data_IF_837883331329
#
_entry.id   IF_837883331329
#
_cell.length_a   1.000
_cell.length_b   1.000
_cell.length_c   1.000
_cell.angle_alpha   90.00
_cell.angle_beta   90.00
_cell.angle_gamma   90.00
#
_symmetry.space_group_name_H-M   'P 1'
#
loop_
_entity.id
_entity.type
_entity.pdbx_description
1 polymer ?
#
# COMPACT_ATOMS: atom_id res chain seq x y z
N UNK A 1 41.34 -2.77 30.98
CA UNK A 1 41.85 -4.21 29.78
C UNK A 1 40.83 -4.45 29.18
N UNK A 2 40.05 -3.40 28.35
CA UNK A 2 38.54 -3.45 27.81
C UNK A 2 39.06 -3.54 25.81
N UNK A 3 38.77 -5.05 25.51
CA UNK A 3 39.18 -5.94 24.36
C UNK A 3 38.20 -4.84 23.51
N UNK A 4 38.06 -4.40 22.48
CA UNK A 4 37.31 -3.84 21.35
C UNK A 4 36.92 -4.60 20.66
N UNK A 5 35.47 -5.21 20.58
CA UNK A 5 34.50 -5.67 19.91
C UNK A 5 34.98 -5.92 18.52
N UNK A 6 35.65 -6.87 18.05
CA UNK A 6 36.25 -6.39 15.92
C UNK A 6 34.59 -6.45 15.77
N UNK A 7 34.54 -4.91 15.27
CA UNK A 7 33.63 -4.92 14.09
C UNK A 7 33.82 -6.01 12.74
N UNK A 8 33.19 -7.14 12.63
CA UNK A 8 33.23 -7.74 11.40
C UNK A 8 32.60 -6.60 10.09
N UNK A 9 33.94 -6.27 9.76
CA UNK A 9 34.08 -5.55 8.63
C UNK A 9 33.63 -6.95 6.90
N UNK A 10 32.15 -7.28 7.19
CA UNK A 10 31.98 -7.84 5.94
C UNK A 10 30.17 -8.20 5.55
N UNK A 11 29.87 -6.38 6.15
CA UNK A 11 28.69 -5.72 5.44
C UNK A 11 28.75 -5.10 4.21
N UNK A 12 28.92 -6.40 3.18
CA UNK A 12 28.59 -5.66 1.74
C UNK A 12 27.36 -5.65 1.77
N UNK A 13 26.58 -4.61 2.72
CA UNK A 13 25.17 -4.18 2.44
C UNK A 13 24.60 -4.58 0.95
N UNK A 14 24.21 -5.54 0.54
CA UNK A 14 23.32 -5.56 -1.40
C UNK A 14 22.83 -4.74 -1.37
N UNK A 15 23.07 -3.26 -1.60
CA UNK A 15 22.30 -2.62 -2.29
C UNK A 15 20.95 -3.36 -3.30
N UNK A 16 19.86 -3.83 -2.74
CA UNK A 16 18.93 -3.79 -3.88
C UNK A 16 18.54 -2.43 -5.30
N UNK A 17 18.99 -3.09 -6.47
CA UNK A 17 18.87 -2.09 -7.35
C UNK A 17 17.68 -2.74 -7.85
N UNK A 18 16.61 -1.40 -7.75
CA UNK A 18 15.32 -2.01 -7.94
C UNK A 18 14.76 -1.33 -9.32
N UNK A 19 15.46 -1.34 -9.84
CA UNK A 19 15.37 -0.32 -11.70
C UNK A 19 16.26 -1.52 -12.54
N UNK A 20 16.59 -2.59 -12.41
CA UNK A 20 16.99 -3.15 -13.05
C UNK A 20 16.10 -4.02 -14.18
N UNK A 21 14.92 -4.54 -14.30
CA UNK A 21 14.02 -4.60 -15.39
C UNK A 21 14.07 -3.83 -16.23
N UNK A 22 13.96 -2.51 -15.96
CA UNK A 22 13.41 -1.36 -17.01
C UNK A 22 14.63 -0.54 -17.34
N UNK A 23 14.79 -0.04 -18.47
CA UNK A 23 15.67 0.78 -19.08
C UNK A 23 16.02 2.22 -19.40
N UNK A 24 14.58 2.40 -19.74
CA UNK A 24 14.32 3.55 -19.73
C UNK A 24 13.98 3.97 -18.15
N UNK A 25 13.36 3.80 -16.83
CA UNK A 25 13.46 4.02 -15.72
C UNK A 25 14.84 3.87 -15.75
N UNK A 26 15.86 3.19 -15.49
CA UNK A 26 16.76 3.43 -15.29
C UNK A 26 17.56 4.69 -15.70
N UNK A 27 17.52 4.75 -17.34
CA UNK A 27 18.18 6.17 -17.86
C UNK A 27 17.30 7.29 -17.39
N UNK A 28 15.90 7.49 -16.96
CA UNK A 28 15.44 8.24 -15.88
C UNK A 28 15.97 8.90 -14.95
N UNK A 29 16.48 7.66 -13.89
CA UNK A 29 16.65 7.78 -12.75
C UNK A 29 18.23 8.62 -12.86
N UNK A 30 19.07 7.45 -13.35
CA UNK A 30 20.27 8.31 -13.23
C UNK A 30 20.47 9.73 -14.05
N UNK A 31 19.57 10.31 -14.73
CA UNK A 31 19.43 11.65 -14.94
C UNK A 31 18.41 13.00 -13.80
N UNK A 32 18.71 11.93 -12.95
CA UNK A 32 17.81 13.02 -11.32
C UNK A 32 16.03 13.39 -11.90
N UNK A 33 15.56 12.79 -12.64
CA UNK A 33 14.11 12.86 -13.12
C UNK A 33 13.71 12.25 -11.67
N UNK A 34 12.78 13.35 -11.36
CA UNK A 34 11.54 12.96 -10.51
C UNK A 34 10.05 12.61 -10.63
N UNK A 35 9.22 12.66 -10.35
CA UNK A 35 8.04 11.71 -10.44
C UNK A 35 7.23 13.46 -11.26
N UNK A 36 7.77 14.13 -10.78
CA UNK A 36 6.76 15.68 -11.18
C UNK A 36 7.37 15.98 -12.32
N UNK A 37 9.16 15.55 -12.73
CA UNK A 37 9.54 16.66 -13.79
C UNK A 37 9.08 15.96 -14.89
N UNK A 38 8.92 13.93 -14.63
CA UNK A 38 8.34 13.63 -15.74
C UNK A 38 7.42 13.45 -16.16
N UNK A 39 6.09 13.64 -15.16
CA UNK A 39 4.74 13.90 -15.89
C UNK A 39 4.48 15.65 -16.12
N UNK A 40 4.75 16.54 -15.77
CA UNK A 40 5.35 17.74 -16.94
C UNK A 40 5.97 17.66 -18.17
N UNK A 41 7.39 17.10 -18.40
CA UNK A 41 7.36 16.36 -20.00
C UNK A 41 6.78 15.69 -20.95
N UNK A 42 5.83 14.68 -19.93
CA UNK A 42 5.45 13.93 -20.73
C UNK A 42 3.97 14.67 -20.70
N UNK A 43 3.14 15.45 -20.18
CA UNK A 43 2.57 16.17 -20.44
C UNK A 43 2.65 17.11 -21.74
N UNK A 44 3.73 17.79 -21.92
CA UNK A 44 4.29 18.51 -22.92
C UNK A 44 4.47 17.69 -24.37
N UNK A 45 5.26 16.42 -24.20
CA UNK A 45 5.70 15.78 -25.63
C UNK A 45 4.41 14.88 -26.05
N UNK A 46 3.12 14.58 -25.46
CA UNK A 46 2.32 13.66 -25.86
C UNK A 46 1.07 14.96 -26.26
N UNK A 47 1.17 15.85 -25.43
CA UNK A 47 0.01 16.38 -26.34
C UNK A 47 0.75 17.48 -27.36
N UNK A 48 1.49 17.44 -27.35
CA UNK A 48 2.16 18.64 -28.52
C UNK A 48 1.61 17.80 -30.25
N UNK A 49 1.87 16.42 -30.27
CA UNK A 49 1.68 15.66 -31.24
C UNK A 49 -0.39 15.82 -31.50
N UNK A 50 -1.10 16.03 -30.97
CA UNK A 50 -2.58 16.18 -30.27
C UNK A 50 -2.49 17.46 -31.14
N UNK A 51 -2.12 18.54 -30.65
CA UNK A 51 -2.33 19.97 -31.32
C UNK A 51 -1.88 20.13 -32.33
N UNK A 52 -0.73 19.49 -32.84
CA UNK A 52 -0.06 19.54 -34.43
C UNK A 52 -1.35 19.02 -34.99
N UNK A 53 -1.37 17.68 -35.18
CA UNK A 53 -2.54 17.18 -35.85
C UNK A 53 -3.92 17.71 -36.32
N UNK A 54 -4.51 18.11 -35.11
CA UNK A 54 -5.67 19.30 -35.06
C UNK A 54 -5.60 20.56 -35.92
N UNK A 55 -4.40 21.33 -35.82
CA UNK A 55 -3.59 22.37 -36.58
C UNK A 55 -3.38 21.46 -38.00
N UNK A 56 -2.91 20.38 -38.76
CA UNK A 56 -2.96 19.71 -39.78
C UNK A 56 -4.17 19.63 -40.39
N UNK A 57 -5.47 19.24 -39.85
CA UNK A 57 -6.38 18.79 -40.32
C UNK A 57 -7.49 19.67 -40.43
N UNK A 58 -6.88 21.41 -40.19
CA UNK A 58 -8.07 22.32 -39.85
C UNK A 58 -8.61 22.35 -38.80
N UNK A 59 -9.11 21.34 -37.87
CA UNK A 59 -9.63 21.08 -36.84
C UNK A 59 -9.27 21.88 -35.18
N UNK A 60 -8.27 23.14 -35.31
CA UNK A 60 -8.22 23.45 -34.22
C UNK A 60 -9.49 24.26 -33.52
N UNK A 61 -10.00 24.63 -34.41
CA UNK A 61 -11.18 25.57 -33.91
C UNK A 61 -12.50 25.31 -34.64
N UNK A 62 -13.70 25.00 -34.30
CA UNK A 62 -15.02 24.48 -35.12
C UNK A 62 -15.08 24.72 -36.57
N UNK A 63 -14.89 23.82 -37.09
CA UNK A 63 -15.09 23.58 -38.45
C UNK A 63 -16.50 22.73 -39.11
N UNK A 64 -17.36 23.15 -40.00
CA UNK A 64 -17.91 22.43 -40.16
C UNK A 64 -18.41 21.00 -40.78
N UNK A 65 -16.94 20.27 -41.12
CA UNK A 65 -16.59 18.74 -41.23
C UNK A 65 -16.29 18.51 -40.13
N UNK A 66 -15.78 18.67 -39.28
CA UNK A 66 -15.20 18.22 -38.30
C UNK A 66 -15.40 18.24 -36.97
N UNK A 67 -15.08 17.41 -35.89
CA UNK A 67 -15.26 17.66 -34.57
C UNK A 67 -13.82 18.38 -34.10
N UNK A 68 -14.33 19.78 -33.63
CA UNK A 68 -12.83 20.13 -33.71
C UNK A 68 -11.93 19.78 -32.10
N UNK A 69 -10.84 19.94 -32.11
CA UNK A 69 -10.15 19.63 -30.75
C UNK A 69 -10.65 20.84 -29.72
N UNK A 70 -10.79 21.86 -30.34
CA UNK A 70 -11.00 22.95 -28.72
C UNK A 70 -12.66 23.08 -28.09
N UNK A 71 -13.22 21.82 -28.88
CA UNK A 71 -14.61 21.56 -28.24
C UNK A 71 -14.87 19.98 -27.83
N UNK A 72 -13.59 19.50 -27.92
CA UNK A 72 -13.27 18.04 -28.02
C UNK A 72 -13.35 18.13 -26.24
N UNK A 73 -14.70 17.27 -25.36
CA UNK A 73 -14.38 16.88 -24.12
C UNK A 73 -12.97 15.92 -23.71
N UNK A 74 -12.90 15.23 -24.93
CA UNK A 74 -11.45 13.95 -24.47
C UNK A 74 -10.27 14.56 -23.83
N UNK A 75 -10.14 15.68 -25.02
CA UNK A 75 -8.88 16.42 -24.38
C UNK A 75 -8.47 16.76 -22.86
N UNK A 76 -9.62 17.27 -21.96
CA UNK A 76 -9.69 17.53 -20.88
C UNK A 76 -9.21 16.27 -20.16
N UNK A 77 -9.52 14.76 -20.49
CA UNK A 77 -8.86 14.03 -19.87
C UNK A 77 -7.58 13.32 -19.89
N UNK A 78 -7.56 13.84 -20.95
CA UNK A 78 -5.75 13.66 -21.71
C UNK A 78 -4.63 14.34 -20.80
N UNK A 79 -5.41 15.50 -20.55
CA UNK A 79 -4.47 16.94 -19.62
C UNK A 79 -4.26 16.03 -18.18
N UNK A 80 -5.35 15.52 -17.97
CA UNK A 80 -5.40 15.14 -16.47
C UNK A 80 -4.93 13.73 -16.18
N UNK A 81 -4.73 12.75 -17.28
CA UNK A 81 -4.45 11.24 -17.44
C UNK A 81 -3.10 11.69 -17.37
N UNK A 82 -2.84 11.54 -18.16
CA UNK A 82 -1.25 11.52 -18.93
C UNK A 82 0.30 11.98 -17.61
N UNK A 83 -0.03 13.27 -17.19
CA UNK A 83 0.78 13.63 -16.29
C UNK A 83 0.82 13.12 -15.14
N UNK A 84 -0.52 12.07 -14.67
CA UNK A 84 -0.47 11.02 -13.59
C UNK A 84 -0.08 9.56 -13.76
N UNK A 85 -0.34 9.35 -15.05
CA UNK A 85 0.63 7.86 -15.73
C UNK A 85 1.52 8.02 -15.15
N UNK A 86 2.29 9.13 -16.25
CA UNK A 86 3.83 9.03 -16.30
C UNK A 86 4.67 9.24 -14.43
N UNK A 87 4.02 10.16 -13.94
CA UNK A 87 4.38 10.31 -12.36
C UNK A 87 4.18 9.05 -12.17
N UNK A 88 3.70 8.33 -12.10
CA UNK A 88 3.17 6.70 -11.29
C UNK A 88 4.08 6.30 -12.00
N UNK A 89 4.17 6.07 -12.75
CA UNK A 89 5.45 4.84 -13.77
C UNK A 89 6.92 5.01 -12.88
N UNK A 90 7.34 6.28 -13.20
CA UNK A 90 8.32 6.44 -12.42
C UNK A 90 8.19 6.12 -10.89
N UNK A 91 7.30 6.59 -10.08
CA UNK A 91 7.11 6.57 -8.57
C UNK A 91 7.06 5.10 -8.46
N UNK A 92 6.23 4.29 -9.08
CA UNK A 92 6.21 2.93 -8.75
C UNK A 92 7.48 2.23 -8.79
N UNK A 93 8.17 2.38 -9.95
CA UNK A 93 9.47 1.54 -10.13
C UNK A 93 10.35 1.91 -8.40
N UNK A 94 10.21 3.17 -7.95
CA UNK A 94 11.26 3.64 -6.50
C UNK A 94 10.77 2.67 -5.04
N UNK A 95 9.64 2.39 -5.52
CA UNK A 95 8.85 2.18 -4.06
C UNK A 95 9.01 0.94 -3.43
N UNK A 96 9.26 -0.38 -3.83
CA UNK A 96 9.67 -1.47 -2.67
C UNK A 96 11.24 -0.55 -2.35
N UNK A 97 11.90 -0.13 -2.84
CA UNK A 97 13.45 0.73 -2.06
C UNK A 97 12.86 2.06 -1.12
N UNK A 98 11.54 2.48 -1.12
CA UNK A 98 11.30 3.73 0.02
C UNK A 98 10.51 3.01 0.92
N UNK A 99 9.75 1.56 0.95
CA UNK A 99 9.04 0.98 1.75
C UNK A 99 9.60 0.04 2.22
N UNK A 100 10.67 -0.48 1.70
CA UNK A 100 11.92 -1.38 2.37
C UNK A 100 12.71 -0.52 3.38
N UNK A 101 13.30 0.39 3.00
CA UNK A 101 14.33 1.22 3.84
C UNK A 101 13.38 2.02 4.98
N UNK A 102 11.93 2.21 5.14
CA UNK A 102 11.89 2.56 5.91
C UNK A 102 11.09 1.74 6.93
N UNK A 103 10.99 0.42 6.37
CA UNK A 103 11.00 -0.65 7.58
C UNK A 103 11.86 -1.17 7.89
N UNK A 104 13.02 -0.98 7.28
CA UNK A 104 14.60 -1.35 8.04
C UNK A 104 15.05 -0.30 9.12
N UNK A 105 14.87 1.36 8.67
CA UNK A 105 15.21 2.26 9.69
C UNK A 105 13.94 2.14 10.96
N UNK A 106 12.45 1.81 10.74
CA UNK A 106 11.76 1.03 11.59
C UNK A 106 12.24 -0.01 12.54
N UNK A 107 13.56 -0.89 12.29
CA UNK A 107 13.68 -2.06 12.85
C UNK A 107 12.82 -3.35 12.98
N UNK A 108 11.77 -2.90 11.70
CA UNK A 108 10.93 -3.69 11.81
C UNK A 108 11.14 -5.02 10.83
N UNK A 109 12.16 -4.84 9.77
CA UNK A 109 12.73 -5.64 8.58
C UNK A 109 13.74 -5.92 9.40
N UNK A 110 13.96 -7.62 9.26
CA UNK A 110 15.77 -7.83 9.09
C UNK A 110 16.04 -8.46 7.87
N UNK A 111 16.98 -7.88 7.29
CA UNK A 111 17.42 -8.13 5.83
C UNK A 111 18.14 -9.72 6.23
N UNK A 112 17.85 -10.55 5.45
CA UNK A 112 18.74 -11.49 4.90
C UNK A 112 18.95 -11.65 3.45
N UNK A 113 20.77 -12.29 3.67
CA UNK A 113 21.08 -11.95 2.07
C UNK A 113 20.89 -12.88 1.37
N UNK A 114 19.69 -13.76 1.38
CA UNK A 114 19.24 -14.80 0.54
C UNK A 114 17.91 -14.05 0.21
N UNK A 115 16.62 -13.78 0.88
CA UNK A 115 15.67 -13.19 0.82
C UNK A 115 15.96 -11.73 -0.23
N UNK A 116 17.07 -11.05 -0.11
CA UNK A 116 17.67 -9.91 -1.02
C UNK A 116 17.82 -10.19 -2.43
N UNK A 117 18.97 -11.37 -2.28
CA UNK A 117 19.19 -11.97 -3.88
C UNK A 117 17.70 -12.16 -4.42
N UNK A 118 16.75 -13.11 -3.59
CA UNK A 118 15.58 -13.40 -3.85
C UNK A 118 14.66 -12.39 -4.89
N UNK A 119 14.63 -11.75 -4.40
CA UNK A 119 13.71 -10.15 -4.29
C UNK A 119 14.71 -9.48 -5.43
N UNK A 120 15.62 -9.22 -5.66
CA UNK A 120 16.38 -8.98 -7.31
C UNK A 120 16.47 -9.72 -7.83
N UNK A 121 15.96 -10.72 -8.10
CA UNK A 121 15.91 -11.82 -9.05
C UNK A 121 14.68 -11.22 -9.88
N UNK A 122 13.86 -10.77 -8.90
CA UNK A 122 12.32 -10.70 -9.44
C UNK A 122 12.09 -9.59 -9.97
N UNK A 123 13.28 -8.93 -9.40
CA UNK A 123 12.78 -7.64 -9.81
C UNK A 123 13.81 -6.95 -11.54
N UNK A 124 14.91 -7.75 -11.13
CA UNK A 124 15.73 -7.86 -12.83
C UNK A 124 15.11 -8.47 -13.61
N UNK A 125 13.90 -9.29 -13.76
CA UNK A 125 13.21 -9.81 -14.68
C UNK A 125 12.59 -9.04 -15.78
N UNK A 126 12.42 -9.48 -17.39
CA UNK A 126 12.59 -9.03 -18.39
C UNK A 126 10.31 -8.53 -18.82
N UNK A 127 10.15 -10.00 -17.92
CA UNK A 127 9.05 -10.63 -18.73
C UNK A 127 7.73 -9.37 -18.60
N UNK A 128 7.86 -8.41 -17.31
CA UNK A 128 7.16 -7.30 -17.16
C UNK A 128 7.07 -6.19 -18.41
N UNK A 129 8.21 -6.19 -18.52
CA UNK A 129 8.63 -5.42 -20.23
C UNK A 129 8.34 -5.73 -21.39
N UNK A 130 8.64 -7.10 -21.17
CA UNK A 130 8.18 -7.22 -22.75
C UNK A 130 6.36 -7.62 -22.81
N UNK A 131 5.58 -8.07 -21.73
CA UNK A 131 4.14 -7.95 -21.82
C UNK A 131 4.15 -6.96 -21.84
N UNK A 132 4.88 -5.51 -21.04
CA UNK A 132 3.96 -4.11 -21.52
C UNK A 132 3.97 -3.94 -22.80
N UNK A 133 5.05 -4.28 -23.52
CA UNK A 133 5.41 -3.99 -24.80
C UNK A 133 4.26 -4.36 -25.83
N UNK A 134 4.05 -5.94 -25.26
CA UNK A 134 3.08 -6.40 -25.92
C UNK A 134 1.58 -5.94 -26.37
N UNK A 135 1.29 -5.49 -24.73
CA UNK A 135 -0.03 -4.62 -24.67
C UNK A 135 0.09 -3.68 -25.16
N UNK A 136 0.85 -2.94 -24.85
CA UNK A 136 1.15 -1.26 -25.79
C UNK A 136 0.71 -1.41 -26.83
N UNK A 137 1.39 -2.15 -27.95
CA UNK A 137 1.14 -2.91 -29.36
C UNK A 137 -0.17 -3.16 -29.82
N UNK A 138 -0.85 -4.27 -28.83
CA UNK A 138 -2.35 -4.28 -29.14
C UNK A 138 -3.86 -3.58 -28.53
N UNK A 139 -3.18 -2.50 -27.77
CA UNK A 139 -3.84 -1.87 -27.60
C UNK A 139 -3.71 -0.37 -28.58
N UNK A 140 -2.51 0.19 -28.92
CA UNK A 140 -2.44 1.01 -29.68
C UNK A 140 -3.00 0.10 -31.68
N UNK A 141 -3.11 -0.63 -31.44
CA UNK A 141 -3.63 -1.25 -33.04
C UNK A 141 -5.32 -1.17 -32.63
N UNK A 142 -5.58 -1.68 -31.46
CA UNK A 142 -7.07 -1.87 -31.62
C UNK A 142 -7.32 -0.12 -31.44
N UNK A 143 -6.95 0.52 -30.96
CA UNK A 143 -7.47 2.01 -30.79
C UNK A 143 -7.18 2.40 -32.48
N UNK A 144 -5.98 2.26 -33.21
CA UNK A 144 -5.98 2.75 -34.63
C UNK A 144 -7.24 2.04 -35.75
N UNK A 145 -7.22 0.86 -35.27
CA UNK A 145 -8.34 -0.15 -36.11
C UNK A 145 -9.68 0.83 -35.76
N UNK A 146 -9.99 0.66 -34.43
CA UNK A 146 -11.50 1.49 -34.01
C UNK A 146 -11.47 3.25 -34.78
N UNK A 147 -10.74 3.70 -34.35
CA UNK A 147 -10.67 5.04 -35.23
C UNK A 147 -11.25 5.74 -36.41
N UNK A 148 -9.82 4.42 -36.76
CA UNK A 148 -10.29 4.51 -38.13
C UNK A 148 -11.44 4.04 -38.92
N UNK A 149 -12.73 3.54 -38.21
CA UNK A 149 -13.68 2.86 -38.63
C UNK A 149 -14.59 4.30 -37.72
N UNK A 150 -14.55 5.17 -37.39
CA UNK A 150 -15.36 6.12 -36.68
C UNK A 150 -15.37 7.01 -37.01
N UNK A 151 -17.01 8.16 -36.76
CA UNK A 151 -16.82 8.82 -37.63
C UNK A 151 -15.61 10.10 -37.56
N UNK A 152 -15.30 10.76 -38.87
CA UNK A 152 -14.23 11.94 -38.71
C UNK A 152 -14.23 12.91 -37.89
N UNK A 153 -13.33 12.74 -37.22
CA UNK A 153 -12.85 13.94 -36.21
C UNK A 153 -11.76 14.71 -36.43
N UNK A 154 -11.10 15.42 -35.27
CA UNK A 154 -9.90 15.73 -35.47
C UNK A 154 -8.26 15.17 -35.61
N UNK A 155 -8.61 14.04 -34.78
CA UNK A 155 -7.47 13.19 -34.55
C UNK A 155 -7.46 12.35 -35.46
N UNK A 156 -8.19 11.67 -36.49
CA UNK A 156 -8.95 10.47 -37.54
C UNK A 156 -8.76 10.53 -38.71
N UNK A 157 -9.90 11.73 -38.97
CA UNK A 157 -9.62 12.33 -40.12
C UNK A 157 -8.76 11.88 -41.31
N UNK A 158 -7.15 12.38 -41.13
CA UNK A 158 -6.43 11.54 -42.38
C UNK A 158 -5.34 9.86 -41.34
N UNK A 159 -5.55 8.76 -42.15
CA UNK A 159 -5.02 8.00 -41.38
C UNK A 159 -3.50 8.31 -41.04
N UNK A 160 -3.17 8.98 -42.37
CA UNK A 160 -1.80 8.65 -41.90
C UNK A 160 -1.08 9.61 -40.17
N UNK A 161 -2.01 10.88 -40.30
CA UNK A 161 -2.15 11.81 -38.86
C UNK A 161 -2.45 10.50 -37.47
N UNK A 162 -3.13 9.87 -37.78
CA UNK A 162 -4.05 9.03 -36.89
C UNK A 162 -2.69 7.93 -36.53
N UNK A 163 -2.38 7.31 -37.74
CA UNK A 163 -1.26 6.34 -37.11
C UNK A 163 0.28 7.13 -36.53
N UNK A 164 0.36 8.55 -36.69
CA UNK A 164 1.45 9.15 -36.10
C UNK A 164 0.62 9.25 -34.96
N UNK A 165 -0.53 9.47 -34.50
CA UNK A 165 -0.87 9.82 -32.75
C UNK A 165 -0.87 8.75 -32.42
N UNK A 166 -1.09 7.62 -32.80
CA UNK A 166 -1.02 5.96 -31.96
C UNK A 166 0.61 5.77 -31.68
N UNK A 167 1.37 6.46 -32.24
CA UNK A 167 2.72 5.51 -31.77
C UNK A 167 3.08 7.08 -31.18
N UNK A 168 2.51 8.13 -31.03
CA UNK A 168 3.97 8.77 -30.07
C UNK A 168 2.76 8.97 -28.96
N UNK A 169 1.37 8.62 -29.21
CA UNK A 169 0.67 8.92 -27.62
C UNK A 169 0.03 7.17 -27.28
N UNK A 170 -0.88 7.10 -28.04
CA UNK A 170 -1.69 5.93 -27.46
C UNK A 170 -0.44 4.86 -27.27
N UNK A 171 0.06 4.15 -27.59
CA UNK A 171 0.98 3.61 -27.32
C UNK A 171 2.29 3.71 -26.30
N UNK A 172 3.06 4.88 -26.10
CA UNK A 172 3.54 5.00 -24.79
C UNK A 172 2.81 5.28 -23.86
N UNK A 173 1.26 5.72 -23.40
CA UNK A 173 0.27 5.56 -22.96
C UNK A 173 -0.08 4.19 -22.25
N UNK A 174 -0.55 3.66 -23.06
CA UNK A 174 -0.23 1.72 -22.94
C UNK A 174 0.65 1.39 -21.98
N UNK A 175 1.73 1.41 -22.79
CA UNK A 175 3.13 0.79 -21.96
C UNK A 175 3.32 1.47 -21.10
N UNK A 176 3.12 2.80 -20.47
CA UNK A 176 3.33 3.10 -19.05
C UNK A 176 2.10 2.31 -18.15
N UNK A 177 0.98 2.58 -18.79
CA UNK A 177 -0.27 2.10 -17.86
C UNK A 177 0.05 0.33 -17.61
N UNK A 178 0.37 -0.37 -18.67
CA UNK A 178 0.78 -1.40 -18.44
C UNK A 178 2.16 -1.84 -17.50
N UNK A 179 2.99 -1.46 -17.40
CA UNK A 179 4.14 -1.22 -16.33
C UNK A 179 3.77 -1.28 -15.10
N UNK A 180 2.68 -0.18 -14.97
CA UNK A 180 2.51 0.53 -13.73
C UNK A 180 1.33 -1.18 -12.70
N UNK A 181 0.37 -1.31 -13.97
CA UNK A 181 0.32 -2.55 -13.53
C UNK A 181 0.55 -3.62 -12.84
N UNK A 182 2.14 -4.20 -13.47
CA UNK A 182 2.68 -5.58 -13.47
C UNK A 182 3.76 -5.17 -12.61
N UNK A 183 4.07 -3.75 -12.32
CA UNK A 183 5.03 -3.53 -11.35
C UNK A 183 4.12 -3.60 -9.72
N UNK A 184 3.09 -3.27 -9.61
CA UNK A 184 2.39 -3.27 -8.20
C UNK A 184 1.90 -5.20 -8.34
N UNK A 185 2.20 -5.66 -9.17
CA UNK A 185 1.98 -7.20 -8.74
C UNK A 185 3.49 -7.97 -8.45
N UNK A 186 4.32 -7.38 -8.74
CA UNK A 186 6.06 -7.55 -8.71
C UNK A 186 5.97 -7.00 -7.72
N UNK A 187 5.91 -6.13 -7.18
CA UNK A 187 6.34 -5.24 -5.91
C UNK A 187 5.33 -5.92 -4.65
N UNK A 188 4.31 -6.26 -4.81
CA UNK A 188 3.70 -7.14 -4.27
C UNK A 188 4.39 -9.01 -3.75
N UNK A 189 4.88 -9.10 -4.48
CA UNK A 189 5.41 -10.36 -5.12
C UNK A 189 6.89 -10.56 -4.37
N UNK A 190 7.49 -9.11 -4.38
CA UNK A 190 9.14 -8.35 -3.52
C UNK A 190 8.73 -8.64 -1.81
N UNK A 191 7.59 -7.55 -1.70
CA UNK A 191 7.31 -7.79 -0.14
C UNK A 191 6.91 -8.89 0.26
N UNK A 192 6.22 -9.95 -0.37
CA UNK A 192 5.90 -10.87 0.36
C UNK A 192 7.07 -11.96 0.87
N UNK A 193 8.16 -11.82 -0.24
CA UNK A 193 9.68 -12.36 -0.30
C UNK A 193 10.69 -11.36 0.79
N UNK A 194 10.73 -10.38 0.92
CA UNK A 194 11.15 -9.82 2.29
C UNK A 194 10.44 -9.23 3.47
N UNK A 195 8.85 -9.63 3.81
CA UNK A 195 8.46 -9.74 4.69
C UNK A 195 8.17 -11.06 5.44
N UNK A 196 8.76 -11.56 4.70
CA UNK A 196 8.79 -13.18 5.49
C UNK A 196 9.58 -13.19 6.88
N UNK A 197 10.43 -12.89 7.26
CA UNK A 197 11.41 -12.22 8.55
C UNK A 197 10.51 -11.07 9.25
N UNK A 198 9.74 -10.68 9.48
CA UNK A 198 9.36 -9.39 10.37
C UNK A 198 9.38 -9.55 11.51
N UNK A 199 9.68 -8.48 12.91
CA UNK A 199 9.47 -8.20 13.70
C UNK A 199 8.25 -7.61 14.45
N UNK A 200 7.14 -7.86 14.71
CA UNK A 200 6.01 -6.81 14.79
C UNK A 200 6.08 -6.23 16.13
N UNK A 201 6.26 -4.87 16.32
CA UNK A 201 6.11 -4.23 17.70
C UNK A 201 4.17 -3.94 18.17
N UNK A 202 4.15 -4.75 18.93
CA UNK A 202 2.62 -4.66 19.24
C UNK A 202 1.64 -3.24 19.71
N UNK A 203 3.02 -2.68 20.59
CA UNK A 203 2.69 -1.31 20.80
C UNK A 203 3.45 -0.23 19.63
N UNK A 204 3.67 -0.25 18.71
CA UNK A 204 4.28 0.76 17.60
C UNK A 204 3.40 1.65 17.80
N UNK A 205 3.46 2.88 17.82
CA UNK A 205 3.34 3.85 17.87
C UNK A 205 2.07 4.53 16.63
N UNK A 206 2.31 3.80 15.73
CA UNK A 206 1.50 3.86 14.35
C UNK A 206 0.29 2.86 14.15
N UNK A 207 -0.11 1.95 15.57
CA UNK A 207 -1.54 1.03 15.39
C UNK A 207 -1.19 0.32 14.14
N UNK A 208 0.34 -0.33 13.67
CA UNK A 208 -0.06 -0.96 12.24
C UNK A 208 0.96 -1.62 12.67
N UNK A 209 1.71 -1.99 14.20
CA UNK A 209 2.46 -3.05 14.75
C UNK A 209 4.21 -2.37 13.35
N UNK A 210 4.10 -1.30 13.20
CA UNK A 210 5.18 -0.87 11.99
C UNK A 210 5.07 -0.98 10.56
N UNK A 211 3.91 -1.42 10.15
CA UNK A 211 3.47 -1.44 8.72
C UNK A 211 3.19 -0.55 8.13
N UNK A 212 2.86 0.95 8.66
CA UNK A 212 2.42 1.71 8.09
C UNK A 212 3.06 2.13 6.89
N UNK A 213 4.08 2.06 6.62
CA UNK A 213 4.86 2.04 4.90
C UNK A 213 4.01 1.53 4.01
N UNK A 214 3.49 0.35 4.17
CA UNK A 214 2.82 -0.52 3.46
C UNK A 214 1.72 -0.24 3.11
N UNK A 215 0.79 0.46 4.31
CA UNK A 215 -0.63 0.83 3.82
C UNK A 215 -0.89 1.95 3.18
N UNK A 216 0.17 3.36 3.42
CA UNK A 216 0.66 4.33 2.49
C UNK A 216 1.04 4.03 1.13
N UNK A 217 1.64 2.74 1.04
CA UNK A 217 1.98 2.33 -0.11
C UNK A 217 0.58 2.05 -0.84
N UNK A 218 -0.07 0.93 -0.33
CA UNK A 218 -1.69 0.48 -0.73
C UNK A 218 -2.44 1.85 -1.08
N UNK A 219 -2.48 2.92 -0.29
CA UNK A 219 -3.49 4.08 -0.33
C UNK A 219 -3.00 4.96 -1.40
N UNK A 220 -1.79 5.09 -1.70
CA UNK A 220 -1.61 5.41 -3.05
C UNK A 220 -1.69 4.74 -4.13
N UNK A 221 -1.97 3.86 -4.59
CA UNK A 221 -2.56 2.54 -5.30
C UNK A 221 -3.93 3.43 -5.60
N UNK A 222 -4.45 3.58 -4.52
CA UNK A 222 -6.03 3.35 -4.65
C UNK A 222 -6.87 4.65 -5.01
N UNK A 223 -5.36 5.63 -4.98
CA UNK A 223 -5.53 6.63 -5.56
C UNK A 223 -5.70 7.15 -7.32
N UNK A 224 -4.54 6.14 -7.42
CA UNK A 224 -4.22 5.59 -9.14
C UNK A 224 -5.59 5.18 -10.05
N UNK A 225 -5.85 4.24 -9.12
CA UNK A 225 -6.97 3.11 -9.08
C UNK A 225 -8.50 3.85 -9.37
N UNK A 226 -8.71 5.38 -8.66
CA UNK A 226 -9.89 6.15 -8.54
C UNK A 226 -9.56 6.69 -9.71
N UNK A 227 -8.94 7.30 -9.99
CA UNK A 227 -8.47 8.08 -11.15
C UNK A 227 -8.69 7.78 -12.40
N UNK A 228 -8.33 6.14 -12.62
CA UNK A 228 -8.86 5.69 -13.57
C UNK A 228 -10.41 5.00 -14.00
N UNK A 229 -10.61 4.81 -12.61
CA UNK A 229 -12.32 4.74 -12.67
C UNK A 229 -13.18 5.76 -13.11
N UNK A 230 -12.70 7.15 -12.64
CA UNK A 230 -13.06 8.74 -13.07
C UNK A 230 -13.13 8.68 -14.39
N UNK A 231 -11.74 7.99 -14.97
CA UNK A 231 -11.61 8.07 -16.82
C UNK A 231 -12.48 7.52 -17.32
N UNK A 232 -12.69 5.80 -16.92
CA UNK A 232 -13.49 5.00 -17.19
C UNK A 232 -15.21 5.81 -17.49
N UNK A 233 -15.42 5.84 -16.11
CA UNK A 233 -16.92 6.33 -16.04
C UNK A 233 -17.06 7.72 -17.28
N UNK A 234 -16.09 8.68 -17.26
CA UNK A 234 -16.50 9.79 -18.05
C UNK A 234 -16.34 9.46 -19.81
N UNK A 235 -15.59 7.83 -19.83
CA UNK A 235 -15.51 7.75 -21.50
C UNK A 235 -16.80 7.08 -21.96
N UNK A 236 -17.19 6.45 -20.72
CA UNK A 236 -18.64 5.74 -20.84
C UNK A 236 -19.78 7.29 -20.73
N UNK A 237 -19.89 7.88 -19.98
CA UNK A 237 -20.82 9.05 -20.00
C UNK A 237 -20.76 9.52 -21.57
N UNK A 238 -19.78 10.16 -21.58
CA UNK A 238 -19.31 10.15 -23.55
C UNK A 238 -20.03 9.95 -24.46
N UNK A 239 -20.00 8.67 -24.24
CA UNK A 239 -20.53 7.72 -25.27
C UNK A 239 -21.88 7.63 -25.13
N UNK A 240 -22.67 7.68 -23.99
CA UNK A 240 -24.16 7.94 -23.72
C UNK A 240 -24.49 9.11 -24.19
N UNK A 241 -24.33 10.22 -24.37
CA UNK A 241 -24.61 12.01 -24.87
C UNK A 241 -24.38 11.90 -26.07
N UNK A 242 -23.13 11.34 -26.14
CA UNK A 242 -23.60 11.12 -27.96
C UNK A 242 -24.46 10.12 -29.05
N UNK A 243 -24.71 9.04 -28.17
CA UNK A 243 -25.84 8.27 -28.52
C UNK A 243 -25.02 6.88 -28.62
N UNK A 244 -23.74 6.80 -28.83
CA UNK A 244 -23.02 5.71 -29.20
C UNK A 244 -22.55 4.79 -28.28
N UNK A 245 -22.99 4.60 -27.50
CA UNK A 245 -22.79 3.98 -26.15
C UNK A 245 -23.14 1.97 -26.35
N UNK A 246 -23.80 2.14 -27.79
CA UNK A 246 -24.64 0.59 -27.80
C UNK A 246 -23.39 0.45 -29.02
N UNK A 247 -22.47 1.15 -29.24
CA UNK A 247 -21.41 0.87 -30.49
C UNK A 247 -19.77 1.08 -30.20
N UNK A 248 -19.76 1.54 -28.78
CA UNK A 248 -18.33 1.59 -27.46
C UNK A 248 -18.30 0.25 -27.78
N UNK A 249 -17.62 -0.59 -27.91
CA UNK A 249 -17.32 -2.00 -27.70
C UNK A 249 -15.98 -1.92 -26.87
N UNK A 250 -15.04 -1.83 -27.61
CA UNK A 250 -13.87 -1.37 -27.10
C UNK A 250 -14.07 -0.23 -25.23
N UNK A 251 -14.87 0.48 -25.37
CA UNK A 251 -15.15 1.09 -23.94
C UNK A 251 -15.20 0.41 -23.15
N UNK A 252 -16.60 -0.24 -22.83
CA UNK A 252 -17.45 -1.65 -22.33
C UNK A 252 -16.28 -2.57 -21.89
N UNK A 253 -15.07 -2.96 -23.03
CA UNK A 253 -14.50 -4.30 -22.87
C UNK A 253 -13.86 -3.66 -21.70
N UNK A 254 -12.89 -2.43 -21.92
CA UNK A 254 -12.28 -1.59 -20.98
C UNK A 254 -12.73 -1.59 -19.71
N UNK A 255 -14.13 -1.30 -19.13
CA UNK A 255 -14.87 -0.72 -17.72
C UNK A 255 -14.73 -2.20 -16.94
N UNK A 256 -14.86 -3.00 -18.29
CA UNK A 256 -15.24 -4.53 -17.51
C UNK A 256 -13.93 -5.05 -17.28
N UNK A 257 -12.80 -5.17 -18.11
CA UNK A 257 -11.74 -5.40 -17.72
C UNK A 257 -11.25 -4.31 -16.30
N UNK A 258 -11.31 -3.38 -15.84
CA UNK A 258 -10.91 -2.56 -15.41
C UNK A 258 -12.09 -2.99 -14.02
N UNK A 259 -12.79 -3.42 -14.06
CA UNK A 259 -13.21 -3.77 -12.87
C UNK A 259 -13.52 -4.94 -12.50
N UNK A 260 -12.67 -6.03 -12.83
CA UNK A 260 -12.21 -6.91 -12.85
C UNK A 260 -10.95 -6.82 -12.43
N UNK A 261 -9.86 -6.41 -12.76
CA UNK A 261 -8.59 -6.48 -12.43
C UNK A 261 -8.44 -5.02 -11.37
N UNK A 262 -9.17 -3.93 -10.98
CA UNK A 262 -9.07 -3.43 -9.97
C UNK A 262 -9.03 -3.90 -8.37
N UNK A 263 -9.96 -5.14 -8.14
CA UNK A 263 -9.86 -5.58 -6.59
C UNK A 263 -8.70 -6.55 -6.49
N UNK A 264 -8.08 -7.06 -7.60
CA UNK A 264 -6.90 -7.60 -8.05
C UNK A 264 -5.60 -7.15 -7.13
N UNK A 265 -5.54 -5.87 -8.46
CA UNK A 265 -4.75 -4.93 -8.53
C UNK A 265 -4.16 -4.44 -6.77
N UNK A 266 -5.52 -3.75 -6.51
CA UNK A 266 -6.10 -3.38 -4.93
C UNK A 266 -5.32 -4.61 -4.11
N UNK A 267 -5.75 -5.43 -3.79
CA UNK A 267 -5.90 -6.48 -2.25
C UNK A 267 -4.35 -7.28 -2.82
N UNK A 268 -3.65 -7.00 -4.14
CA UNK A 268 -2.28 -7.79 -3.86
C UNK A 268 -1.10 -7.09 -3.00
N UNK A 269 -0.95 -6.09 -3.00
CA UNK A 269 0.19 -5.68 -1.88
C UNK A 269 -0.34 -5.94 -0.30
N UNK A 270 -2.07 -5.81 -0.37
CA UNK A 270 -2.35 -5.77 0.81
C UNK A 270 -2.30 -7.22 1.74
N UNK A 271 -2.45 -8.41 0.70
CA UNK A 271 -1.76 -9.96 1.01
C UNK A 271 -0.86 -9.78 1.80
N UNK A 272 0.57 -9.49 1.25
CA UNK A 272 1.64 -9.58 1.54
C UNK A 272 1.23 -8.72 3.28
N UNK A 273 1.03 -7.47 3.42
CA UNK A 273 0.71 -7.37 4.79
C UNK A 273 0.13 -8.14 5.41
N UNK A 274 -1.22 -8.57 5.02
CA UNK A 274 -1.98 -9.30 6.08
C UNK A 274 -1.65 -10.61 6.37
N UNK A 275 -0.51 -11.46 5.37
CA UNK A 275 0.14 -12.71 5.86
C UNK A 275 0.63 -11.98 7.14
N UNK A 276 1.74 -11.36 6.95
CA UNK A 276 2.74 -10.95 7.92
C UNK A 276 2.05 -10.74 9.50
N UNK A 277 0.63 -9.30 9.17
CA UNK A 277 0.21 -9.35 10.59
C UNK A 277 -0.62 -11.01 11.23
N UNK A 278 -0.71 -11.41 10.48
CA UNK A 278 -1.59 -12.81 10.62
C UNK A 278 -0.92 -13.97 11.32
N UNK A 279 0.60 -14.05 11.25
CA UNK A 279 1.38 -14.76 11.57
C UNK A 279 1.83 -14.54 12.42
N UNK A 280 2.93 -12.82 12.65
CA UNK A 280 2.92 -12.02 13.75
C UNK A 280 1.83 -12.58 14.68
N UNK A 281 0.46 -12.09 14.82
CA UNK A 281 -0.30 -12.79 16.10
C UNK A 281 -0.36 -14.36 16.34
N UNK A 282 -0.43 -14.83 15.03
CA UNK A 282 -0.48 -16.12 15.90
C UNK A 282 0.90 -16.96 16.49
N UNK A 283 1.61 -16.09 16.25
CA UNK A 283 3.58 -16.36 17.17
C UNK A 283 3.51 -15.91 18.78
N UNK A 284 2.68 -14.59 18.71
CA UNK A 284 2.30 -13.81 20.32
C UNK A 284 1.26 -14.51 20.81
N UNK A 285 0.28 -15.31 20.31
CA UNK A 285 -0.41 -16.08 20.79
C UNK A 285 -0.03 -17.27 21.56
N UNK A 286 1.14 -18.05 20.75
CA UNK A 286 1.25 -18.87 20.88
C UNK A 286 2.63 -19.10 21.83
N UNK A 287 3.03 -18.00 21.82
CA UNK A 287 3.98 -17.40 23.06
C UNK A 287 3.66 -17.07 24.28
N UNK A 288 2.36 -16.39 23.91
CA UNK A 288 1.73 -16.35 25.48
C UNK A 288 0.74 -18.10 25.93
N UNK A 289 0.72 -18.57 25.11
CA UNK A 289 -0.30 -19.88 25.32
C UNK A 289 0.91 -20.53 26.05
N UNK A 290 1.95 -20.74 25.49
CA UNK A 290 3.07 -21.33 25.82
C UNK A 290 3.82 -20.97 27.50
N UNK A 291 4.01 -19.63 27.72
CA UNK A 291 3.97 -19.28 29.16
C UNK A 291 3.24 -19.09 30.14
N UNK A 292 1.42 -19.18 29.41
CA UNK A 292 0.67 -19.47 30.78
C UNK A 292 0.56 -20.95 30.96
N UNK A 293 0.75 -21.91 30.16
CA UNK A 293 0.84 -23.68 30.67
C UNK A 293 1.84 -23.44 31.18
N UNK A 294 3.79 -23.23 31.05
CA UNK A 294 4.34 -23.41 32.30
C UNK A 294 4.06 -22.15 33.48
N UNK A 295 3.32 -21.49 33.55
CA UNK A 295 3.62 -20.66 34.75
C UNK A 295 1.96 -21.51 35.20
N UNK A 296 1.14 -21.71 34.50
CA UNK A 296 0.20 -22.84 35.22
C UNK A 296 0.89 -24.42 35.69
N UNK A 297 1.19 -24.63 35.41
CA UNK A 297 2.13 -25.80 35.68
C UNK A 297 2.92 -25.92 36.98
N UNK A 298 4.18 -24.76 37.09
CA UNK A 298 4.78 -24.27 37.81
C UNK A 298 3.75 -24.06 39.48
N UNK A 299 2.61 -23.47 38.95
CA UNK A 299 2.03 -23.34 40.29
C UNK A 299 1.16 -24.54 40.51
N UNK A 300 0.72 -25.17 39.74
CA UNK A 300 0.16 -26.35 40.32
C UNK A 300 1.20 -27.34 41.06
N UNK A 301 2.55 -27.12 40.88
CA UNK A 301 3.87 -28.06 41.01
C UNK A 301 3.87 -27.15 42.55
N UNK A 302 3.66 -26.06 42.56
CA UNK A 302 3.61 -25.03 43.85
C UNK A 302 3.06 -25.42 44.92
N UNK A 303 1.75 -25.87 44.41
CA UNK A 303 0.70 -26.19 45.51
C UNK A 303 1.30 -27.03 46.78
N UNK A 304 2.07 -27.66 46.30
CA UNK A 304 2.73 -28.49 47.16
C UNK A 304 3.89 -28.21 48.37
N UNK A 305 4.23 -26.87 48.04
CA UNK A 305 5.42 -25.77 48.64
C UNK A 305 4.89 -24.38 49.19
N UNK A 306 5.76 -23.29 49.21
CA UNK A 306 5.26 -22.02 50.12
C UNK A 306 4.31 -21.27 49.32
N UNK A 307 3.75 -21.17 50.32
CA UNK A 307 2.60 -19.72 50.05
C UNK A 307 2.61 -18.86 49.09
N UNK A 308 4.00 -17.75 48.96
CA UNK A 308 4.78 -17.23 48.58
C UNK A 308 5.05 -16.84 46.94
N UNK A 309 5.28 -18.40 46.67
CA UNK A 309 5.42 -18.79 45.61
C UNK A 309 4.01 -19.12 44.17
N UNK A 310 3.12 -19.22 45.46
CA UNK A 310 1.97 -19.55 44.50
C UNK A 310 1.07 -18.37 44.20
N UNK A 311 1.32 -17.20 45.40
CA UNK A 311 0.13 -15.84 44.95
C UNK A 311 1.11 -15.75 43.65
N UNK A 312 2.38 -15.25 43.28
CA UNK A 312 3.43 -14.72 42.42
C UNK A 312 2.96 -15.45 41.26
N UNK A 313 2.69 -16.43 41.22
CA UNK A 313 2.32 -17.35 40.06
C UNK A 313 0.69 -16.93 40.00
N UNK A 314 -0.09 -17.10 40.13
CA UNK A 314 -1.30 -16.82 40.78
C UNK A 314 -1.58 -15.23 40.32
N UNK A 315 -0.81 -14.33 39.94
CA UNK A 315 -0.59 -12.75 39.88
C UNK A 315 -0.38 -13.18 38.19
N UNK A 316 0.41 -13.65 37.75
CA UNK A 316 1.91 -13.35 36.02
C UNK A 316 -0.03 -14.08 35.88
N UNK A 317 -0.61 -15.52 36.10
CA UNK A 317 -1.30 -16.71 35.45
C UNK A 317 -2.41 -15.09 34.89
N UNK A 318 -3.30 -14.10 36.15
CA UNK A 318 -4.23 -13.56 35.80
C UNK A 318 -3.61 -12.47 34.63
N UNK A 319 -2.41 -11.73 34.58
CA UNK A 319 -2.00 -10.90 33.69
C UNK A 319 -1.61 -11.81 32.47
N UNK A 320 -1.44 -12.73 32.79
CA UNK A 320 -1.01 -13.78 30.77
C UNK A 320 -2.48 -14.00 30.76
N UNK A 321 -3.78 -14.10 31.23
CA UNK A 321 -4.93 -14.64 31.09
C UNK A 321 -5.41 -13.09 29.98
N UNK A 322 -5.36 -11.65 30.52
CA UNK A 322 -5.39 -10.66 30.34
C UNK A 322 -4.96 -9.92 28.88
N UNK A 323 -3.59 -10.31 28.65
CA UNK A 323 -3.01 -10.45 27.60
C UNK A 323 -3.31 -11.42 26.46
N UNK A 324 -3.84 -12.38 27.13
CA UNK A 324 -4.06 -13.40 25.65
C UNK A 324 -5.34 -13.34 25.31
N UNK A 325 -6.03 -12.36 26.08
CA UNK A 325 -7.65 -12.20 25.99
C UNK A 325 -7.55 -10.82 25.34
N UNK A 326 -6.39 -9.79 24.89
CA UNK A 326 -5.93 -8.63 24.60
C UNK A 326 -5.39 -8.91 23.08
N UNK A 327 -4.37 -10.29 22.99
CA UNK A 327 -4.19 -10.73 21.73
C UNK A 327 -5.55 -11.50 20.69
N UNK A 328 -6.10 -11.96 21.64
CA UNK A 328 -7.55 -12.61 20.94
C UNK A 328 -8.45 -11.90 20.16
N UNK A 329 -8.96 -11.03 21.10
CA UNK A 329 -9.66 -10.46 20.55
C UNK A 329 -9.20 -8.79 19.38
N UNK A 330 -7.66 -8.57 19.11
CA UNK A 330 -7.58 -7.71 18.72
C UNK A 330 -7.21 -8.12 16.65
N UNK A 331 -8.23 -8.92 16.67
CA UNK A 331 -8.93 -9.76 15.52
C UNK A 331 -8.92 -8.45 14.27
N UNK A 332 -9.06 -6.90 14.88
CA UNK A 332 -9.13 -5.88 14.02
C UNK A 332 -8.23 -4.90 14.90
N UNK A 333 -7.40 -4.79 14.51
CA UNK A 333 -6.32 -3.56 15.23
C UNK A 333 -7.00 -2.14 14.87
N UNK A 334 -8.43 -1.86 15.68
CA UNK A 334 -9.22 -0.57 15.51
C UNK A 334 -8.44 -0.25 17.19
N UNK A 335 -8.33 1.14 17.08
CA UNK A 335 -7.72 2.89 17.39
C UNK A 335 -7.68 1.93 18.57
N UNK A 336 -6.99 2.57 19.83
CA UNK A 336 -6.87 2.67 20.43
C UNK A 336 -7.48 1.96 22.23
N UNK A 337 -6.47 0.47 22.23
CA UNK A 337 -6.82 0.09 23.30
C UNK A 337 -6.19 1.28 24.71
N UNK A 338 -7.30 2.23 25.59
CA UNK A 338 -7.30 2.84 26.36
C UNK A 338 -7.82 1.31 27.78
N UNK A 339 -6.78 0.57 27.73
CA UNK A 339 -7.07 -0.40 28.84
C UNK A 339 -6.64 0.21 30.11
N UNK A 340 -8.01 1.19 30.81
CA UNK A 340 -8.10 1.79 32.50
C UNK A 340 -8.26 -0.02 32.88
N UNK A 341 -6.55 0.02 33.54
CA UNK A 341 -6.53 -1.08 34.39
C UNK A 341 -6.74 -0.24 35.35
N UNK A 342 -7.94 0.66 35.98
CA UNK A 342 -8.09 1.33 36.96
C UNK A 342 -9.74 1.06 37.76
N UNK A 343 -10.01 0.22 37.73
CA UNK A 343 -10.91 -0.68 39.13
C UNK A 343 -11.01 -1.62 40.06
N UNK A 344 -9.70 -2.56 40.10
CA UNK A 344 -9.43 -3.36 41.09
C UNK A 344 -8.43 -2.75 42.14
N UNK A 345 -7.75 -2.04 41.93
CA UNK A 345 -6.87 -1.28 42.54
C UNK A 345 -7.63 -0.10 43.67
N UNK A 346 -8.40 0.46 43.49
CA UNK A 346 -9.25 1.71 43.66
C UNK A 346 -10.02 0.61 44.84
N UNK A 347 -10.97 -0.38 44.42
CA UNK A 347 -11.34 -1.13 45.61
C UNK A 347 -10.92 -1.50 46.35
N UNK A 348 -9.27 -1.84 46.65
CA UNK A 348 -8.51 -2.85 47.19
C UNK A 348 -8.12 -1.79 48.63
N UNK A 349 -7.89 -0.58 47.49
CA UNK A 349 -7.75 1.03 48.65
C UNK A 349 -9.22 1.21 48.97
N UNK A 350 -10.35 1.37 48.81
CA UNK A 350 -11.21 1.46 49.20
C UNK A 350 -12.11 0.42 50.59
N UNK A 351 -11.77 -0.98 50.24
CA UNK A 351 -11.79 -1.66 51.49
C UNK A 351 -10.61 -1.38 52.32
N UNK A 352 -9.63 -0.94 52.06
CA UNK A 352 -8.17 -0.80 53.38
C UNK A 352 -8.82 0.55 53.59
N UNK A 353 -8.82 1.93 53.24
CA UNK A 353 -9.44 2.44 54.05
C UNK A 353 -10.76 2.89 55.08
N UNK A 354 -11.78 1.71 54.33
CA UNK A 354 -12.98 1.18 55.03
C UNK A 354 -12.93 0.65 56.20
N UNK A 355 -11.48 -0.36 56.14
CA UNK A 355 -11.38 -1.08 57.41
C UNK A 355 -10.56 -0.28 58.39
N UNK A 356 -9.79 0.73 57.73
CA UNK A 356 -8.92 1.54 58.46
C UNK A 356 -9.82 2.77 59.62
N UNK A 357 -10.94 2.86 59.07
CA UNK A 357 -11.69 4.04 59.62
C UNK A 357 -12.95 3.35 60.19
N UNK A 358 -13.04 2.00 60.25
CA UNK A 358 -13.97 0.93 61.12
C UNK A 358 -13.17 0.82 62.74
N UNK A 359 -11.83 0.59 62.37
CA UNK A 359 -11.12 0.58 63.80
C UNK A 359 -10.49 1.87 64.73
N UNK A 360 -11.00 2.79 63.82
CA UNK A 360 -11.11 4.26 65.07
C UNK A 360 -12.04 4.27 65.64
N UNK A 361 -13.06 4.19 65.46
CA UNK A 361 -14.58 4.79 66.18
C UNK A 361 -14.97 3.64 67.74
N UNK A 362 -13.49 3.18 68.50
CA UNK A 362 -13.57 2.66 69.27
C UNK A 362 -12.86 2.92 70.59
N UNK A 363 -12.44 4.05 70.60
CA UNK A 363 -11.81 4.47 71.86
C UNK A 363 -11.83 5.86 71.87
N UNK A 364 -12.08 6.24 72.93
CA UNK A 364 -12.41 7.80 73.82
C UNK A 364 -13.62 8.15 73.97
N UNK A 365 -14.05 8.91 74.80
CA UNK A 365 -13.71 9.11 76.23
C UNK A 365 -15.43 9.78 76.80
N UNK A 366 -15.78 9.51 78.16
CA UNK A 366 -16.48 10.31 78.83
C UNK A 366 -16.33 11.73 79.05
N UNK A 367 -16.72 12.52 79.62
CA UNK A 367 -16.95 13.34 80.46
C UNK A 367 -17.73 15.29 80.37
N UNK A 368 -18.39 15.76 80.97
CA UNK A 368 -19.42 15.96 81.76
C UNK A 368 -20.11 17.51 81.57
N UNK A 369 -21.51 17.31 82.13
CA UNK A 369 -22.16 18.92 82.80
C UNK A 369 -21.95 20.24 82.51
N UNK A 370 -22.91 20.79 82.35
CA UNK A 370 -23.92 21.95 82.81
C UNK A 370 -23.52 22.96 81.40
N UNK A 371 -24.48 23.58 81.16
CA UNK A 371 -25.39 24.42 82.16
C UNK A 371 -27.23 23.97 81.28
#
# INVERSE_FOLDING_TARGET
MTTPIKESQDSTQLNLDFTLGDKLVQFLLKNNWSSTKTSLVALIILLLPSVFIAFLNDALFPNPKLLALSVDASMISEIAIVPVVWGYYIWISKVPHQVLEKLEITGILVRRKENTRRAQKVLATRIPVILAIAIALFVGYMYYATELRSAPEWHNANPALLAIRTVLVWIPMAYAISIIGLRIIINARVFKIMLNNVILHPLHPDGAGGLRPLGQYALKITYLLAMFGFAALYTEYQAFIRGALATEYVGHIATAAYVILTPLVFFAPLTAAHDVMRRAKEKLILRTSQQFNQDFSNAIDGLSGSAVDLKENMEKIEHLQALHKVCCLSAKWKNGIHVIVHKRSQNHEKKAQALQSGRKSSFTKRTPGKW
#
